data_IF_645426898584
#
_entry.id   IF_645426898584
#
_cell.length_a   1.000
_cell.length_b   1.000
_cell.length_c   1.000
_cell.angle_alpha   90.00
_cell.angle_beta   90.00
_cell.angle_gamma   90.00
#
_symmetry.space_group_name_H-M   'P 1'
#
loop_
_entity.id
_entity.type
_entity.pdbx_description
1 polymer ?
#
# COMPACT_ATOMS: atom_id res chain seq x y z
N UNK A 1 -11.19 15.66 -39.73
CA UNK A 1 -10.36 14.72 -39.20
C UNK A 1 -10.21 14.77 -37.79
N UNK A 2 -9.83 13.96 -36.58
CA UNK A 2 -9.09 14.58 -35.40
C UNK A 2 -8.05 13.77 -35.18
N UNK A 3 -6.79 13.75 -34.27
CA UNK A 3 -5.94 13.01 -33.95
C UNK A 3 -6.02 12.35 -32.69
N UNK A 4 -5.92 11.55 -32.59
CA UNK A 4 -5.98 11.06 -31.19
C UNK A 4 -4.45 10.41 -30.54
N UNK A 5 -3.54 9.81 -31.60
CA UNK A 5 -2.06 9.42 -31.49
C UNK A 5 -1.45 9.80 -33.25
N UNK A 6 -0.36 9.99 -33.27
CA UNK A 6 0.63 10.13 -34.49
C UNK A 6 -0.01 8.98 -35.50
N UNK A 7 -0.57 8.02 -35.31
CA UNK A 7 -1.16 6.97 -36.36
C UNK A 7 -2.20 6.44 -36.55
N UNK A 8 -3.33 7.03 -35.19
CA UNK A 8 -4.71 7.03 -35.08
C UNK A 8 -5.49 7.87 -34.96
N UNK A 9 -6.49 7.75 -36.04
CA UNK A 9 -7.30 9.28 -36.17
C UNK A 9 -8.83 9.06 -36.57
N UNK A 10 -9.72 10.09 -36.17
CA UNK A 10 -11.51 9.74 -36.35
C UNK A 10 -11.47 10.55 -37.62
N UNK A 11 -12.12 10.01 -39.09
CA UNK A 11 -12.49 10.63 -39.60
C UNK A 11 -14.17 11.19 -39.16
N UNK A 12 -14.57 12.35 -38.71
CA UNK A 12 -15.63 12.68 -38.56
C UNK A 12 -16.82 12.43 -39.63
N UNK A 13 -16.47 11.98 -40.91
CA UNK A 13 -17.10 12.62 -42.24
C UNK A 13 -17.54 10.92 -42.39
N UNK A 14 -16.59 10.23 -42.41
CA UNK A 14 -16.63 8.70 -42.42
C UNK A 14 -17.55 8.11 -41.44
N UNK A 15 -17.31 8.49 -40.15
CA UNK A 15 -17.45 8.27 -38.77
C UNK A 15 -16.39 7.07 -38.41
N UNK A 16 -15.33 6.62 -38.78
CA UNK A 16 -14.21 5.64 -38.85
C UNK A 16 -13.46 5.78 -38.04
N UNK A 17 -12.52 5.36 -37.35
CA UNK A 17 -11.80 4.80 -36.76
C UNK A 17 -10.37 4.66 -37.68
N UNK A 18 -9.84 5.37 -37.61
CA UNK A 18 -8.88 5.26 -39.06
C UNK A 18 -7.27 5.12 -38.19
N UNK A 19 -6.54 3.71 -38.52
CA UNK A 19 -5.13 3.18 -38.03
C UNK A 19 -4.59 3.46 -39.29
N UNK A 20 -3.41 4.23 -39.10
CA UNK A 20 -2.43 4.53 -40.48
C UNK A 20 -1.56 3.53 -40.57
N UNK A 21 -1.23 3.23 -39.33
CA UNK A 21 0.08 1.92 -38.95
C UNK A 21 -0.49 0.27 -39.52
N UNK A 22 -1.39 0.36 -39.88
CA UNK A 22 -2.12 -0.94 -39.74
C UNK A 22 -3.06 -1.02 -41.27
N UNK A 23 -3.12 0.08 -41.95
CA UNK A 23 -4.54 0.83 -42.61
C UNK A 23 -5.67 0.23 -42.39
N UNK A 24 -6.36 -0.12 -41.24
CA UNK A 24 -6.87 -0.33 -40.94
C UNK A 24 -8.45 0.73 -40.62
N UNK A 25 -9.38 0.17 -40.62
CA UNK A 25 -10.68 1.43 -40.60
C UNK A 25 -11.67 1.07 -39.95
N UNK A 26 -12.28 1.28 -39.40
CA UNK A 26 -13.18 0.97 -38.17
C UNK A 26 -14.49 1.55 -38.12
N UNK A 27 -16.07 1.76 -38.51
CA UNK A 27 -17.02 1.91 -38.18
C UNK A 27 -17.18 2.31 -37.04
N UNK A 28 -17.65 3.77 -36.46
CA UNK A 28 -18.33 4.09 -35.20
C UNK A 28 -19.75 4.09 -35.90
N UNK A 29 -20.14 3.62 -35.15
CA UNK A 29 -21.91 4.39 -34.33
C UNK A 29 -21.97 5.62 -34.10
N UNK A 30 -23.02 6.54 -33.91
CA UNK A 30 -23.02 7.93 -33.56
C UNK A 30 -22.61 8.04 -32.13
N UNK A 31 -23.13 6.77 -31.55
CA UNK A 31 -22.56 7.13 -29.47
C UNK A 31 -21.40 7.36 -29.80
N UNK A 32 -20.84 6.12 -30.29
CA UNK A 32 -19.00 6.03 -29.75
C UNK A 32 -18.14 6.64 -30.66
N UNK A 33 -18.72 7.13 -31.52
CA UNK A 33 -18.29 8.41 -31.97
C UNK A 33 -18.29 9.84 -31.17
N UNK A 34 -19.47 10.00 -30.19
CA UNK A 34 -19.26 11.61 -29.77
C UNK A 34 -18.98 10.99 -28.36
N UNK A 35 -18.98 10.04 -28.12
CA UNK A 35 -17.94 9.42 -26.60
C UNK A 35 -17.20 9.52 -26.84
N UNK A 36 -16.11 9.08 -27.86
CA UNK A 36 -14.19 8.60 -27.97
C UNK A 36 -14.08 10.57 -28.16
N UNK A 37 -14.90 11.10 -29.01
CA UNK A 37 -14.30 12.50 -29.39
C UNK A 37 -14.66 12.84 -28.04
N UNK A 38 -15.69 13.30 -27.04
CA UNK A 38 -15.33 13.37 -25.63
C UNK A 38 -14.39 13.22 -24.97
N UNK A 39 -14.09 12.10 -24.85
CA UNK A 39 -12.62 11.61 -23.99
C UNK A 39 -11.51 11.89 -25.04
N UNK A 40 -11.18 11.90 -26.44
CA UNK A 40 -10.04 12.35 -26.56
C UNK A 40 -10.30 13.90 -26.32
N UNK A 41 -11.21 14.83 -26.30
CA UNK A 41 -10.97 16.22 -26.29
C UNK A 41 -10.39 16.35 -25.09
N UNK A 42 -10.06 15.56 -23.59
CA UNK A 42 -9.93 15.41 -22.05
C UNK A 42 -9.06 14.39 -21.94
N UNK A 43 -8.20 14.35 -22.78
CA UNK A 43 -7.31 13.37 -22.65
C UNK A 43 -6.83 13.13 -21.32
N UNK A 44 -6.19 12.37 -20.85
CA UNK A 44 -5.35 12.05 -18.93
C UNK A 44 -6.61 12.66 -18.17
N UNK A 45 -7.65 13.32 -18.56
CA UNK A 45 -8.23 13.98 -17.56
C UNK A 45 -9.94 12.40 -17.33
N UNK A 46 -10.10 12.73 -16.13
CA UNK A 46 -11.43 11.59 -15.50
C UNK A 46 -13.02 12.76 -16.82
N UNK A 47 -13.78 12.09 -17.54
CA UNK A 47 -15.12 12.36 -17.85
C UNK A 47 -16.35 11.49 -17.25
N UNK A 48 -17.07 12.31 -16.63
CA UNK A 48 -18.22 11.87 -16.01
C UNK A 48 -19.18 10.64 -16.78
N UNK A 49 -19.57 10.08 -15.93
CA UNK A 49 -20.79 9.34 -16.66
C UNK A 49 -21.84 9.97 -17.86
N UNK A 50 -22.25 10.92 -16.71
CA UNK A 50 -23.47 11.77 -17.00
C UNK A 50 -23.25 12.46 -18.32
N UNK A 51 -21.21 12.96 -17.76
CA UNK A 51 -21.24 13.72 -19.27
C UNK A 51 -21.10 13.18 -20.79
N UNK A 52 -20.77 11.54 -20.84
CA UNK A 52 -21.13 10.47 -21.49
C UNK A 52 -22.08 10.25 -22.50
N UNK A 53 -22.81 10.17 -20.95
CA UNK A 53 -24.44 10.10 -21.64
C UNK A 53 -24.92 10.91 -22.49
N UNK A 54 -24.52 12.10 -22.12
CA UNK A 54 -25.04 13.58 -22.33
C UNK A 54 -24.71 13.35 -23.60
N UNK A 55 -23.56 13.13 -23.95
CA UNK A 55 -22.52 13.45 -25.63
C UNK A 55 -23.02 12.41 -26.56
N UNK A 56 -23.48 11.19 -25.74
CA UNK A 56 -23.66 10.01 -26.78
C UNK A 56 -24.66 9.48 -27.42
N UNK A 57 -25.99 10.59 -26.04
CA UNK A 57 -27.36 10.35 -26.52
C UNK A 57 -28.18 11.70 -25.93
N UNK A 58 -27.63 12.89 -26.56
CA UNK A 58 -28.18 13.82 -26.41
C UNK A 58 -29.84 14.19 -26.77
N UNK A 59 -30.45 14.40 -25.19
CA UNK A 59 -31.31 14.58 -24.64
C UNK A 59 -32.34 13.38 -24.52
N UNK A 60 -31.72 12.22 -24.85
CA UNK A 60 -32.08 10.74 -24.63
C UNK A 60 -32.06 9.96 -23.67
N UNK A 61 -32.88 9.69 -22.76
CA UNK A 61 -32.60 8.79 -21.39
C UNK A 61 -32.69 7.23 -22.29
N UNK A 62 -31.19 6.36 -21.89
CA UNK A 62 -30.49 5.20 -22.27
C UNK A 62 -30.38 4.04 -20.64
N UNK A 63 -31.28 3.34 -21.43
CA UNK A 63 -30.40 2.09 -20.13
C UNK A 63 -29.23 2.41 -19.72
N UNK A 64 -29.37 2.11 -18.31
CA UNK A 64 -27.26 2.21 -17.41
C UNK A 64 -26.50 1.71 -17.41
N UNK A 65 -27.02 0.76 -18.78
CA UNK A 65 -25.91 -0.25 -19.41
C UNK A 65 -25.39 0.48 -20.81
N UNK A 66 -26.13 1.04 -21.22
CA UNK A 66 -25.78 1.78 -22.54
C UNK A 66 -24.33 1.86 -22.63
N UNK A 67 -23.88 2.90 -22.07
CA UNK A 67 -22.68 3.70 -21.60
C UNK A 67 -21.55 2.71 -21.58
N UNK A 68 -21.86 1.58 -21.03
CA UNK A 68 -21.12 0.57 -20.66
C UNK A 68 -20.78 -0.19 -21.68
N UNK A 69 -21.52 -0.44 -22.62
CA UNK A 69 -22.10 -1.07 -23.74
C UNK A 69 -21.02 -0.76 -24.58
N UNK A 70 -21.28 0.73 -25.13
CA UNK A 70 -20.65 1.86 -25.50
C UNK A 70 -19.09 1.81 -25.73
N UNK A 71 -18.48 2.05 -24.32
CA UNK A 71 -17.55 1.86 -23.73
C UNK A 71 -16.80 0.07 -24.27
N UNK A 72 -17.24 -1.07 -24.17
CA UNK A 72 -16.72 -2.06 -24.39
C UNK A 72 -16.78 -2.66 -25.59
N UNK A 73 -17.33 -1.84 -26.34
CA UNK A 73 -17.11 -1.71 -28.34
C UNK A 73 -16.17 -0.65 -28.52
N UNK A 74 -16.15 0.36 -27.81
CA UNK A 74 -14.77 0.82 -28.39
C UNK A 74 -13.26 0.38 -27.73
N UNK A 75 -13.00 -0.22 -26.71
CA UNK A 75 -12.73 -1.14 -26.58
C UNK A 75 -12.25 -2.38 -27.66
N UNK A 76 -13.03 -2.59 -27.96
CA UNK A 76 -12.42 -3.78 -28.95
C UNK A 76 -11.75 -3.16 -30.24
N UNK A 77 -12.44 -2.00 -30.48
CA UNK A 77 -11.99 -1.46 -31.70
C UNK A 77 -10.83 -0.58 -31.67
N UNK A 78 -9.89 -0.41 -30.32
CA UNK A 78 -9.29 0.57 -30.02
C UNK A 78 -7.92 -0.99 -29.71
N UNK A 79 -8.48 -2.19 -29.83
CA UNK A 79 -7.51 -3.01 -28.47
C UNK A 79 -6.70 -3.47 -29.59
N UNK A 80 -5.81 -3.11 -30.78
CA UNK A 80 -4.85 -3.20 -31.48
C UNK A 80 -3.76 -1.77 -31.30
N UNK A 81 -3.99 -0.45 -30.88
CA UNK A 81 -3.32 0.41 -30.06
C UNK A 81 -2.76 -0.19 -28.86
N UNK A 82 -1.60 0.06 -28.87
CA UNK A 82 -0.81 -0.04 -27.70
C UNK A 82 -0.52 1.59 -27.11
N UNK A 83 -0.73 1.93 -27.73
CA UNK A 83 -0.33 3.85 -27.48
C UNK A 83 -1.61 4.43 -26.57
N UNK A 84 -2.73 3.63 -26.64
CA UNK A 84 -3.97 4.32 -25.92
C UNK A 84 -4.74 3.19 -24.92
N UNK A 85 -5.16 4.26 -24.26
CA UNK A 85 -6.17 2.89 -22.72
C UNK A 85 -7.14 3.79 -22.68
N UNK A 86 -8.42 3.12 -22.25
CA UNK A 86 -9.84 3.66 -21.96
C UNK A 86 -9.98 2.87 -20.39
N UNK A 87 -9.66 3.71 -19.39
CA UNK A 87 -9.84 3.85 -18.25
C UNK A 87 -11.53 3.71 -17.56
N UNK A 88 -11.55 2.85 -16.66
CA UNK A 88 -12.87 3.30 -15.94
C UNK A 88 -12.68 3.59 -14.29
N UNK A 89 -12.69 5.04 -14.48
CA UNK A 89 -12.51 5.70 -13.14
C UNK A 89 -13.87 5.50 -11.92
N UNK A 90 -13.55 3.94 -10.92
CA UNK A 90 -15.29 3.92 -10.29
C UNK A 90 -15.33 5.27 -9.42
N UNK A 91 -17.16 5.17 -9.66
CA UNK A 91 -18.11 6.37 -9.23
C UNK A 91 -17.47 7.84 -10.00
N UNK A 92 -17.08 7.97 -11.01
CA UNK A 92 -16.54 9.25 -11.33
C UNK A 92 -16.60 9.16 -13.07
N UNK A 93 -15.97 7.94 -13.42
CA UNK A 93 -16.58 8.17 -15.01
C UNK A 93 -14.99 7.45 -16.16
N UNK A 94 -14.91 7.71 -17.33
CA UNK A 94 -14.04 7.30 -18.05
C UNK A 94 -12.75 8.59 -18.27
N UNK A 95 -11.85 7.97 -18.55
CA UNK A 95 -10.49 8.60 -19.04
C UNK A 95 -9.86 8.00 -20.23
N UNK A 96 -9.39 8.49 -20.75
CA UNK A 96 -8.76 8.48 -22.32
C UNK A 96 -6.81 8.49 -22.35
N UNK A 97 -6.03 7.94 -21.76
CA UNK A 97 -4.58 8.10 -21.47
C UNK A 97 -4.23 7.75 -23.01
N UNK A 98 -2.82 8.22 -23.10
CA UNK A 98 -2.08 8.00 -24.28
C UNK A 98 -0.69 7.55 -23.32
N UNK A 99 -0.44 6.20 -24.05
CA UNK A 99 1.20 5.74 -23.37
C UNK A 99 2.37 6.39 -24.35
N UNK A 100 3.29 7.18 -23.90
CA UNK A 100 4.24 7.55 -24.75
C UNK A 100 5.53 5.98 -24.31
N UNK A 101 5.55 5.51 -25.99
CA UNK A 101 6.80 4.81 -25.15
C UNK A 101 7.92 5.54 -25.82
N UNK A 102 9.26 5.88 -24.50
CA UNK A 102 10.16 6.73 -24.77
C UNK A 102 10.99 5.73 -26.25
N UNK A 103 11.04 6.26 -27.43
CA UNK A 103 12.25 5.95 -28.22
C UNK A 103 13.54 5.90 -27.72
N UNK A 104 14.07 4.96 -27.62
CA UNK A 104 15.43 4.85 -27.48
C UNK A 104 16.78 5.95 -27.90
N UNK A 105 17.30 6.72 -27.04
CA UNK A 105 18.08 7.69 -27.47
C UNK A 105 19.49 6.92 -28.59
N UNK A 106 18.98 7.47 -29.44
CA UNK A 106 20.72 7.19 -30.67
C UNK A 106 21.48 8.77 -29.92
N UNK A 107 22.55 8.00 -29.08
CA UNK A 107 23.71 9.27 -28.52
C UNK A 107 24.76 9.50 -29.74
N UNK A 108 24.40 10.58 -30.42
CA UNK A 108 25.94 11.57 -31.02
C UNK A 108 25.98 13.22 -30.48
N UNK A 109 26.72 13.37 -29.90
CA UNK A 109 27.08 14.67 -29.38
C UNK A 109 26.29 15.49 -27.93
N UNK A 110 26.93 15.48 -27.26
CA UNK A 110 28.11 16.77 -26.90
C UNK A 110 28.72 16.44 -25.74
N UNK A 111 30.03 16.08 -26.26
CA UNK A 111 31.30 16.37 -25.90
C UNK A 111 31.30 17.99 -25.62
N UNK A 112 31.53 18.56 -24.36
CA UNK A 112 32.02 20.26 -24.17
C UNK A 112 31.13 21.15 -22.75
N UNK A 113 31.46 20.51 -21.78
CA UNK A 113 32.64 22.00 -21.01
C UNK A 113 32.24 21.59 -19.89
N UNK A 114 33.75 20.95 -19.36
CA UNK A 114 34.27 21.06 -17.76
C UNK A 114 35.00 22.64 -17.99
N UNK A 115 34.44 23.37 -17.42
CA UNK A 115 35.49 24.29 -16.32
C UNK A 115 34.78 25.09 -15.03
N UNK A 116 35.34 24.54 -14.18
CA UNK A 116 35.73 25.49 -12.79
C UNK A 116 34.82 27.29 -12.75
N UNK A 117 34.52 26.83 -11.43
CA UNK A 117 34.55 28.01 -10.62
C UNK A 117 34.33 27.88 -8.63
N UNK A 118 35.66 27.88 -8.31
CA UNK A 118 36.10 27.98 -6.91
C UNK A 118 34.92 28.81 -6.17
N UNK A 119 34.52 28.72 -4.62
CA UNK A 119 33.58 30.04 -4.23
C UNK A 119 34.60 30.87 -3.39
N UNK A 120 34.54 32.03 -3.99
CA UNK A 120 35.17 33.05 -3.60
C UNK A 120 34.49 33.55 -1.91
N UNK A 121 35.22 33.91 -0.88
CA UNK A 121 35.08 34.47 0.74
C UNK A 121 33.96 36.12 0.62
N UNK A 122 33.50 35.72 0.95
CA UNK A 122 32.41 36.94 1.80
C UNK A 122 31.86 37.00 3.09
N UNK A 123 32.66 38.02 3.91
CA UNK A 123 32.61 38.06 5.64
C UNK A 123 31.07 38.25 5.93
N UNK A 124 30.34 37.80 6.97
CA UNK A 124 29.43 38.15 7.90
C UNK A 124 29.78 38.14 8.95
N UNK A 125 30.36 39.79 9.63
CA UNK A 125 30.43 39.99 11.01
C UNK A 125 29.19 39.67 12.27
N UNK A 126 30.05 39.26 13.36
CA UNK A 126 28.98 38.74 14.48
C UNK A 126 28.89 40.15 14.98
N UNK A 127 27.87 40.89 15.97
CA UNK A 127 28.00 41.88 17.11
C UNK A 127 28.43 41.34 18.14
N UNK A 128 29.15 41.88 19.02
CA UNK A 128 29.77 41.75 20.50
C UNK A 128 28.58 41.40 21.50
N UNK A 129 29.21 40.54 22.30
CA UNK A 129 28.81 40.35 23.71
C UNK A 129 29.38 41.51 24.33
N UNK A 130 28.64 42.52 25.25
CA UNK A 130 28.77 42.87 26.51
C UNK A 130 27.98 42.77 27.79
N UNK A 131 29.05 42.60 28.49
CA UNK A 131 28.60 42.25 29.81
C UNK A 131 27.72 43.08 30.68
N UNK A 132 27.25 42.70 31.64
CA UNK A 132 26.45 43.61 32.12
C UNK A 132 26.46 42.91 33.79
N UNK A 133 27.18 44.00 34.49
CA UNK A 133 26.91 43.28 36.50
C UNK A 133 26.02 43.90 36.57
N UNK A 134 25.73 43.13 37.95
CA UNK A 134 24.21 43.82 38.47
C UNK A 134 24.87 45.02 39.37
N UNK A 135 23.49 45.93 39.08
CA UNK A 135 23.36 46.94 39.97
C UNK A 135 22.12 46.82 40.91
N UNK A 136 22.09 46.38 42.27
CA UNK A 136 20.59 46.20 43.33
C UNK A 136 20.85 48.12 43.16
N UNK A 137 19.55 48.45 42.96
CA UNK A 137 19.14 49.32 43.60
C UNK A 137 17.63 49.39 43.84
N UNK A 138 17.24 49.87 44.94
CA UNK A 138 15.84 50.29 45.38
C UNK A 138 14.85 51.08 44.17
N UNK A 139 13.65 50.47 43.79
CA UNK A 139 12.19 51.25 43.28
C UNK A 139 11.58 50.44 44.40
N UNK A 140 11.50 51.17 45.32
CA UNK A 140 9.94 50.97 45.94
C UNK A 140 8.92 52.07 45.28
N UNK A 141 7.86 51.54 45.20
CA UNK A 141 6.32 51.91 44.92
C UNK A 141 6.55 51.51 43.41
N UNK A 142 5.11 50.28 44.17
CA UNK A 142 3.89 49.88 43.12
C UNK A 142 3.24 49.02 43.86
N UNK A 143 2.85 49.28 44.98
CA UNK A 143 2.06 48.23 45.80
C UNK A 143 0.71 48.53 45.03
N UNK A 144 0.67 48.14 43.76
CA UNK A 144 -1.04 47.56 43.37
C UNK A 144 -0.70 45.85 43.53
N UNK A 145 -1.77 45.68 44.86
CA UNK A 145 -1.62 44.54 45.12
C UNK A 145 -2.47 43.83 44.42
N UNK A 146 -2.29 43.10 43.36
CA UNK A 146 -3.28 42.17 42.47
C UNK A 146 -2.96 41.17 43.25
N UNK A 147 -4.19 40.50 43.79
CA UNK A 147 -4.38 39.49 44.43
C UNK A 147 -3.65 38.02 44.01
N UNK A 148 -3.41 37.23 44.86
CA UNK A 148 -2.72 36.36 44.36
C UNK A 148 -3.85 34.79 43.61
N UNK A 149 -5.21 35.47 43.53
CA UNK A 149 -6.12 35.12 42.55
C UNK A 149 -6.45 35.63 41.21
N UNK A 150 -5.58 36.99 41.01
CA UNK A 150 -5.32 37.38 39.53
C UNK A 150 -3.72 36.89 38.66
N UNK A 151 -3.04 36.35 39.94
CA UNK A 151 -2.19 35.56 38.79
C UNK A 151 -2.41 34.53 38.87
N UNK A 152 -3.10 34.08 39.26
CA UNK A 152 -3.79 32.77 38.96
C UNK A 152 -4.36 32.99 37.70
N UNK A 153 -5.71 33.50 37.68
CA UNK A 153 -6.37 34.29 36.34
C UNK A 153 -5.42 34.21 35.10
N UNK A 154 -4.31 35.48 35.22
CA UNK A 154 -3.78 35.34 34.33
C UNK A 154 -2.90 33.85 34.22
N UNK A 155 -2.13 32.93 34.96
CA UNK A 155 -1.62 31.83 34.70
C UNK A 155 -2.90 31.54 33.70
N UNK A 156 -3.58 30.72 34.51
CA UNK A 156 -4.87 29.74 33.42
C UNK A 156 -5.13 30.86 32.01
N UNK A 157 -5.08 32.20 31.95
CA UNK A 157 -5.75 33.13 31.09
C UNK A 157 -4.69 32.83 29.86
N UNK A 158 -3.25 32.68 30.25
CA UNK A 158 -1.70 32.43 29.26
C UNK A 158 -2.13 30.78 29.07
N UNK A 159 -2.12 30.00 29.71
CA UNK A 159 -2.59 28.58 29.34
C UNK A 159 -3.70 28.19 28.46
N UNK A 160 -4.94 29.16 28.31
CA UNK A 160 -5.86 28.60 27.76
C UNK A 160 -5.88 29.22 26.24
N UNK A 161 -5.05 30.61 26.36
CA UNK A 161 -4.48 31.03 25.31
C UNK A 161 -3.51 30.29 24.19
N UNK A 162 -2.25 29.72 25.29
CA UNK A 162 -1.86 28.82 24.25
C UNK A 162 -2.13 27.98 24.30
N UNK A 163 -3.63 26.65 24.73
CA UNK A 163 -4.29 25.89 24.46
C UNK A 163 -4.84 26.16 23.36
N UNK A 164 -5.27 27.12 23.11
CA UNK A 164 -6.80 27.47 22.41
C UNK A 164 -5.51 28.00 20.79
N UNK A 165 -4.53 28.74 21.26
CA UNK A 165 -3.50 28.78 20.01
C UNK A 165 -3.41 27.78 19.51
N UNK A 166 -2.56 26.58 20.04
CA UNK A 166 -2.76 25.23 19.41
C UNK A 166 -3.75 24.61 18.84
N UNK A 167 -5.04 24.71 19.26
CA UNK A 167 -6.21 24.43 18.76
C UNK A 167 -6.45 24.82 17.22
N UNK A 168 -6.51 26.11 17.34
CA UNK A 168 -6.33 27.16 15.99
C UNK A 168 -5.56 27.10 14.68
N UNK A 169 -3.87 26.78 15.31
CA UNK A 169 -3.11 26.63 14.19
C UNK A 169 -3.26 24.84 13.78
N UNK A 170 -3.71 23.95 14.15
CA UNK A 170 -3.52 23.07 14.06
C UNK A 170 -2.25 22.52 15.02
N UNK A 171 -1.45 22.69 15.40
CA UNK A 171 -0.69 22.22 16.13
C UNK A 171 -1.07 21.37 17.22
N UNK A 172 -1.68 21.60 17.55
CA UNK A 172 -2.22 20.47 18.50
C UNK A 172 -2.54 18.88 17.82
N UNK A 173 -2.72 18.77 16.79
CA UNK A 173 -3.01 17.56 16.31
C UNK A 173 -1.86 16.76 15.55
N UNK A 174 -0.67 18.22 15.18
CA UNK A 174 0.56 17.38 14.97
C UNK A 174 1.47 16.95 16.27
N UNK A 175 1.18 17.54 16.99
CA UNK A 175 2.18 17.19 18.46
C UNK A 175 1.18 15.79 19.17
N UNK A 176 -0.05 16.05 19.22
CA UNK A 176 -0.86 14.62 19.59
C UNK A 176 -0.40 13.58 18.53
N UNK A 177 -0.52 13.75 17.49
CA UNK A 177 0.20 12.26 16.69
C UNK A 177 1.67 12.07 16.55
N UNK A 178 2.64 13.17 16.81
CA UNK A 178 3.93 12.91 17.63
C UNK A 178 3.90 11.83 18.66
N UNK A 179 2.80 12.17 19.80
CA UNK A 179 2.54 11.29 20.71
C UNK A 179 2.06 10.08 20.59
N UNK A 180 1.41 9.88 19.55
CA UNK A 180 0.88 8.78 19.12
C UNK A 180 1.80 7.61 18.53
N UNK A 181 3.42 7.80 18.74
CA UNK A 181 4.05 7.03 18.12
C UNK A 181 4.61 6.36 19.13
N UNK A 182 4.65 7.06 19.99
CA UNK A 182 5.00 5.79 21.86
C UNK A 182 3.95 5.81 22.28
N UNK A 183 3.24 5.38 21.30
CA UNK A 183 1.67 4.41 22.39
C UNK A 183 1.83 3.11 21.23
N UNK A 184 2.10 2.95 19.86
CA UNK A 184 2.06 1.60 19.35
C UNK A 184 3.07 0.57 19.77
N UNK A 185 2.78 -0.57 20.17
CA UNK A 185 3.62 -1.66 20.83
C UNK A 185 5.17 -1.97 19.85
N UNK A 186 5.71 -1.90 20.43
CA UNK A 186 6.98 -2.66 19.70
C UNK A 186 6.49 -4.20 20.18
N UNK A 187 8.00 -5.00 19.41
CA UNK A 187 8.01 -6.27 19.70
C UNK A 187 8.74 -6.29 20.35
N UNK A 188 7.73 -7.13 21.08
CA UNK A 188 8.45 -7.60 22.81
C UNK A 188 9.32 -8.61 22.76
N UNK A 189 9.20 -9.82 21.84
CA UNK A 189 10.03 -11.23 21.84
C UNK A 189 9.70 -11.63 20.65
N UNK A 190 11.03 -12.82 20.34
CA UNK A 190 10.65 -13.73 19.08
C UNK A 190 10.93 -14.90 19.66
N UNK A 191 10.30 -15.73 20.28
CA UNK A 191 10.07 -17.03 20.60
C UNK A 191 10.73 -18.18 20.03
N UNK A 192 11.53 -18.61 19.92
CA UNK A 192 12.22 -19.52 18.96
C UNK A 192 11.58 -21.14 19.70
N UNK A 193 11.11 -21.71 18.86
CA UNK A 193 10.83 -22.93 18.79
C UNK A 193 10.94 -24.37 18.20
N UNK A 194 11.46 -25.35 18.26
CA UNK A 194 11.55 -26.13 17.23
C UNK A 194 10.39 -27.46 17.53
N UNK A 195 9.91 -27.84 16.68
CA UNK A 195 8.82 -28.53 15.82
C UNK A 195 8.89 -28.97 14.70
N UNK A 196 8.62 -30.63 14.25
CA UNK A 196 8.64 -31.21 12.99
C UNK A 196 6.92 -30.92 11.89
N UNK A 197 7.26 -30.55 10.84
CA UNK A 197 6.36 -30.60 10.12
C UNK A 197 6.83 -31.46 8.78
N UNK A 198 5.62 -32.46 8.21
CA UNK A 198 6.05 -33.50 7.37
C UNK A 198 7.71 -33.99 7.61
N UNK A 199 7.59 -34.59 9.05
CA UNK A 199 8.53 -35.31 9.49
C UNK A 199 9.97 -34.54 9.19
N UNK A 200 10.05 -33.66 8.53
CA UNK A 200 11.01 -32.60 8.81
C UNK A 200 11.28 -31.52 10.11
N UNK A 201 12.60 -31.07 10.26
CA UNK A 201 12.67 -30.34 11.30
C UNK A 201 12.21 -28.94 10.78
N UNK A 202 11.85 -28.27 11.64
CA UNK A 202 10.78 -27.12 11.51
C UNK A 202 11.30 -26.12 12.90
N UNK A 203 11.39 -24.59 12.43
CA UNK A 203 11.77 -23.90 13.08
C UNK A 203 10.57 -22.53 13.10
N UNK A 204 10.10 -22.49 14.50
CA UNK A 204 8.56 -21.98 14.63
C UNK A 204 9.19 -20.26 15.31
N UNK A 205 8.67 -19.13 14.96
CA UNK A 205 9.35 -17.86 15.34
C UNK A 205 8.19 -17.22 15.69
N UNK A 206 7.81 -17.21 16.85
CA UNK A 206 6.36 -16.90 17.77
C UNK A 206 6.83 -15.67 17.69
N UNK A 207 6.05 -14.46 17.40
CA UNK A 207 6.10 -13.17 17.79
C UNK A 207 4.85 -12.45 18.95
N UNK A 208 5.63 -11.74 19.59
CA UNK A 208 4.86 -11.07 20.75
C UNK A 208 4.88 -9.65 20.60
N UNK A 209 4.28 -8.63 20.78
CA UNK A 209 3.96 -7.17 21.12
C UNK A 209 4.08 -6.78 22.51
N UNK A 210 4.37 -5.65 22.99
CA UNK A 210 4.49 -5.38 24.24
C UNK A 210 3.00 -5.13 25.12
N UNK A 211 1.94 -4.86 24.55
CA UNK A 211 0.74 -5.36 24.97
C UNK A 211 0.12 -6.30 24.88
N UNK A 212 0.61 -7.34 24.17
CA UNK A 212 -0.17 -8.67 24.51
C UNK A 212 0.23 -9.29 25.67
N UNK A 213 -1.09 -9.97 26.14
CA UNK A 213 -0.68 -11.18 27.48
C UNK A 213 -0.15 -12.40 26.71
N UNK A 214 1.25 -12.90 27.54
CA UNK A 214 2.06 -13.78 27.26
C UNK A 214 1.26 -15.43 27.19
N UNK A 215 0.73 -15.69 26.02
CA UNK A 215 0.02 -16.41 25.90
C UNK A 215 0.79 -17.75 25.63
N UNK A 216 1.31 -19.04 26.21
CA UNK A 216 2.02 -19.85 25.75
C UNK A 216 1.48 -20.55 24.44
N UNK A 217 1.74 -20.15 23.13
CA UNK A 217 1.00 -21.43 21.73
C UNK A 217 2.03 -22.00 21.85
N UNK A 218 2.12 -23.09 21.95
CA UNK A 218 2.53 -24.53 21.51
C UNK A 218 2.93 -24.00 20.23
N UNK A 219 4.30 -24.47 20.03
CA UNK A 219 4.78 -24.90 18.25
C UNK A 219 3.78 -25.85 17.49
N UNK A 220 3.41 -26.89 18.16
CA UNK A 220 2.29 -27.36 17.49
C UNK A 220 1.31 -27.31 17.49
N UNK A 221 0.76 -26.52 18.24
CA UNK A 221 -0.98 -25.59 18.31
C UNK A 221 -0.66 -25.01 17.05
N UNK A 222 -0.34 -24.56 16.20
CA UNK A 222 0.00 -23.60 15.20
C UNK A 222 -0.60 -24.05 13.79
N UNK A 223 0.03 -25.63 13.75
CA UNK A 223 0.07 -26.50 12.43
C UNK A 223 -0.96 -27.81 12.83
N UNK A 224 -0.91 -27.79 14.18
CA UNK A 224 -2.06 -29.35 14.50
C UNK A 224 -3.10 -29.54 13.76
N UNK A 225 -3.85 -28.34 13.45
CA UNK A 225 -5.16 -28.12 13.00
C UNK A 225 -4.82 -28.87 11.36
N UNK A 226 -4.07 -28.78 10.58
CA UNK A 226 -3.28 -28.87 9.69
C UNK A 226 -3.17 -30.72 8.78
N UNK A 227 -3.94 -30.95 8.00
CA UNK A 227 -3.88 -32.42 7.61
C UNK A 227 -3.53 -32.36 5.67
N UNK A 228 -3.09 -33.39 5.69
CA UNK A 228 -2.65 -34.13 4.20
C UNK A 228 -1.21 -33.28 3.75
N UNK A 229 -0.75 -32.40 4.94
CA UNK A 229 0.25 -31.49 4.54
C UNK A 229 1.48 -32.23 3.83
N UNK A 230 1.80 -33.47 4.51
CA UNK A 230 2.66 -34.43 3.72
C UNK A 230 2.79 -34.43 2.01
N UNK A 231 1.51 -33.95 1.74
CA UNK A 231 1.11 -34.40 0.20
C UNK A 231 1.92 -33.14 -0.96
N UNK A 232 2.04 -31.92 0.33
CA UNK A 232 2.51 -30.60 -0.38
C UNK A 232 3.95 -30.25 -0.18
N UNK A 233 4.20 -30.77 1.40
CA UNK A 233 5.42 -30.41 1.77
C UNK A 233 6.33 -31.42 1.71
N UNK A 234 6.82 -32.34 0.75
CA UNK A 234 7.77 -33.46 0.66
C UNK A 234 9.12 -33.41 0.83
N UNK A 235 9.79 -31.77 0.45
CA UNK A 235 11.16 -31.65 0.41
C UNK A 235 12.20 -32.16 2.04
N UNK A 236 13.27 -32.01 2.15
CA UNK A 236 14.01 -32.63 3.10
C UNK A 236 14.67 -31.33 3.88
N UNK A 237 14.29 -29.99 3.20
CA UNK A 237 14.83 -29.08 3.84
C UNK A 237 14.18 -28.59 5.23
N UNK A 238 14.99 -27.92 5.90
CA UNK A 238 14.29 -27.07 7.43
C UNK A 238 13.19 -26.41 6.82
N UNK A 239 12.52 -26.21 7.52
CA UNK A 239 11.01 -24.92 7.63
C UNK A 239 11.06 -24.03 8.30
N UNK A 240 10.90 -22.73 8.10
CA UNK A 240 11.07 -21.43 9.20
C UNK A 240 9.51 -20.75 8.74
N UNK A 241 8.95 -20.59 9.67
CA UNK A 241 7.96 -20.46 10.56
C UNK A 241 7.64 -18.56 11.01
N UNK A 242 6.98 -18.05 10.59
CA UNK A 242 6.76 -16.77 11.84
C UNK A 242 5.30 -16.83 12.15
N UNK A 243 4.79 -17.03 13.25
CA UNK A 243 3.40 -16.83 13.72
C UNK A 243 3.40 -15.62 14.76
N UNK A 244 1.88 -14.82 14.76
CA UNK A 244 1.22 -13.63 15.22
C UNK A 244 0.06 -14.15 15.80
N UNK A 245 -0.28 -13.76 17.27
CA UNK A 245 -1.54 -13.95 17.51
C UNK A 245 -2.17 -12.82 17.82
N UNK A 246 -3.07 -11.72 17.25
CA UNK A 246 -3.81 -10.40 18.22
C UNK A 246 -5.27 -10.91 19.10
N UNK A 247 -5.33 -11.93 19.51
CA UNK A 247 -6.59 -12.22 20.28
C UNK A 247 -7.58 -12.53 19.51
N UNK A 248 -7.83 -12.40 18.29
CA UNK A 248 -8.92 -12.18 17.37
C UNK A 248 -8.60 -13.11 15.70
N UNK A 249 -7.44 -12.71 15.53
CA UNK A 249 -6.61 -13.47 14.10
C UNK A 249 -5.47 -14.17 14.58
N UNK A 250 -5.06 -15.20 14.30
CA UNK A 250 -3.78 -16.14 14.22
C UNK A 250 -3.27 -16.16 12.76
N UNK A 251 -2.09 -15.33 12.24
CA UNK A 251 -1.52 -15.06 11.14
C UNK A 251 -0.36 -16.53 11.17
N UNK A 252 0.01 -17.19 10.22
CA UNK A 252 1.64 -18.04 9.91
C UNK A 252 2.09 -17.45 8.36
N UNK A 253 3.35 -17.13 8.40
CA UNK A 253 4.38 -17.19 7.31
C UNK A 253 5.18 -18.20 7.09
N UNK A 254 4.68 -19.08 6.34
CA UNK A 254 5.44 -20.59 5.99
C UNK A 254 6.65 -20.10 4.65
N UNK A 255 8.34 -20.43 5.28
CA UNK A 255 8.96 -20.62 4.44
C UNK A 255 9.01 -22.36 4.06
N UNK A 256 8.25 -22.70 3.08
CA UNK A 256 8.66 -24.41 2.96
C UNK A 256 10.02 -25.09 2.57
N UNK A 257 11.00 -24.39 2.34
CA UNK A 257 11.99 -24.61 1.53
C UNK A 257 13.34 -23.59 2.43
N UNK A 258 13.71 -23.96 3.52
CA UNK A 258 14.44 -22.97 4.15
C UNK A 258 16.30 -23.63 4.28
N UNK A 259 17.28 -22.74 3.47
CA UNK A 259 18.04 -23.28 4.11
C UNK A 259 19.34 -22.07 4.18
N UNK A 260 19.56 -21.22 4.91
CA UNK A 260 19.97 -20.05 5.84
C UNK A 260 19.32 -19.25 4.99
N UNK A 261 18.59 -19.11 3.94
CA UNK A 261 17.62 -18.45 2.93
C UNK A 261 16.28 -18.87 2.74
N UNK A 262 15.56 -18.35 2.63
CA UNK A 262 13.98 -19.01 1.83
C UNK A 262 14.31 -18.69 0.25
N UNK A 263 14.38 -20.34 0.09
CA UNK A 263 14.31 -20.56 -1.33
C UNK A 263 13.00 -21.27 -2.00
N UNK A 264 12.37 -21.06 -1.11
CA UNK A 264 10.54 -21.35 -1.75
C UNK A 264 10.01 -20.23 -2.61
N UNK A 265 9.82 -21.17 -3.85
CA UNK A 265 9.26 -20.17 -4.53
C UNK A 265 7.63 -19.41 -4.16
N UNK A 266 6.59 -19.78 -3.49
CA UNK A 266 5.64 -20.01 -3.05
C UNK A 266 5.32 -20.25 -1.78
N UNK A 267 6.18 -19.09 -0.85
CA UNK A 267 5.66 -19.29 0.69
C UNK A 267 3.97 -19.25 1.64
N UNK A 268 3.79 -19.80 1.85
CA UNK A 268 2.52 -20.35 2.37
C UNK A 268 2.21 -18.94 3.61
N UNK A 269 1.33 -17.97 3.25
CA UNK A 269 1.18 -17.06 4.18
C UNK A 269 -0.38 -17.55 4.70
N UNK A 270 -0.86 -17.85 6.05
CA UNK A 270 -2.05 -18.49 6.31
C UNK A 270 -2.55 -17.09 7.41
N UNK A 271 -3.66 -17.12 7.34
CA UNK A 271 -4.77 -16.34 8.49
C UNK A 271 -6.09 -17.09 8.88
N UNK A 272 -6.41 -17.06 9.93
CA UNK A 272 -7.58 -17.65 10.48
C UNK A 272 -8.12 -16.77 11.34
N UNK A 273 -9.55 -16.92 12.02
CA UNK A 273 -10.40 -16.35 13.05
C UNK A 273 -10.15 -17.64 14.51
N UNK A 274 -9.35 -16.78 15.59
CA UNK A 274 -9.04 -17.88 16.90
C UNK A 274 -10.38 -18.37 17.33
N UNK A 275 -12.02 -17.82 16.70
CA UNK A 275 -12.70 -18.48 17.12
C UNK A 275 -12.66 -19.53 17.78
N UNK A 276 -13.40 -20.40 18.65
CA UNK A 276 -13.56 -22.05 19.14
C UNK A 276 -14.98 -22.41 18.41
N UNK A 277 -14.95 -23.24 18.01
CA UNK A 277 -13.86 -24.63 17.76
C UNK A 277 -12.53 -24.74 16.12
N UNK A 278 -11.12 -24.58 16.41
CA UNK A 278 -10.43 -24.30 15.90
C UNK A 278 -10.62 -25.21 14.10
N UNK A 279 -10.52 -24.72 13.38
CA UNK A 279 -11.09 -25.10 12.20
C UNK A 279 -10.14 -25.65 11.54
N UNK A 280 -10.29 -27.16 10.68
CA UNK A 280 -9.38 -28.19 10.15
C UNK A 280 -8.68 -27.75 9.15
N UNK A 281 -7.67 -27.57 8.69
CA UNK A 281 -7.39 -26.83 6.99
C UNK A 281 -6.83 -28.02 6.48
N UNK A 282 -7.36 -28.40 5.34
CA UNK A 282 -7.20 -29.58 4.36
C UNK A 282 -5.84 -29.14 3.37
N UNK A 283 -4.31 -29.58 3.91
CA UNK A 283 -3.46 -28.12 2.75
C UNK A 283 -3.20 -28.67 1.34
N UNK A 284 -4.11 -30.13 0.97
CA UNK A 284 -3.95 -30.46 -0.30
C UNK A 284 -5.20 -29.34 -0.75
N UNK A 285 -6.28 -29.57 -0.29
CA UNK A 285 -7.16 -28.39 -0.76
C UNK A 285 -7.41 -27.14 -0.82
N UNK A 286 -6.30 -27.03 -0.15
CA UNK A 286 -5.62 -25.11 -0.30
C UNK A 286 -5.15 -25.02 -1.19
N UNK A 287 -3.93 -26.10 -1.72
CA UNK A 287 -3.03 -26.07 -2.66
C UNK A 287 -4.09 -26.01 -3.74
N UNK A 288 -4.86 -26.90 -4.09
CA UNK A 288 -6.16 -27.14 -4.78
C UNK A 288 -6.83 -25.61 -5.27
N UNK A 289 -6.96 -25.13 -4.29
CA UNK A 289 -7.44 -23.72 -4.41
C UNK A 289 -6.88 -22.89 -4.84
N UNK A 290 -5.69 -22.52 -4.50
CA UNK A 290 -4.91 -21.91 -4.79
C UNK A 290 -4.56 -21.37 -6.15
N UNK A 291 -4.07 -22.88 -6.76
CA UNK A 291 -4.23 -23.02 -8.13
C UNK A 291 -5.36 -22.02 -8.84
N UNK A 292 -6.61 -22.87 -8.60
CA UNK A 292 -7.89 -22.16 -9.01
C UNK A 292 -8.12 -20.76 -9.09
N UNK A 293 -7.73 -20.11 -7.82
CA UNK A 293 -7.87 -18.53 -7.82
C UNK A 293 -6.47 -17.96 -8.06
N UNK A 294 -4.83 -18.45 -8.51
CA UNK A 294 -4.19 -17.97 -9.64
C UNK A 294 -5.07 -17.56 -11.27
N UNK A 295 -5.92 -18.74 -11.44
CA UNK A 295 -6.09 -18.86 -12.78
C UNK A 295 -7.19 -17.01 -13.28
N UNK A 296 -7.96 -16.52 -11.93
CA UNK A 296 -9.13 -15.90 -12.00
C UNK A 296 -8.57 -14.32 -11.62
N UNK A 297 -7.16 -14.39 -11.53
CA UNK A 297 -6.46 -12.68 -11.00
C UNK A 297 -6.78 -11.82 -12.33
N UNK A 298 -7.51 -11.14 -12.53
CA UNK A 298 -7.58 -9.75 -13.34
C UNK A 298 -7.17 -8.98 -12.07
N UNK A 299 -6.02 -8.56 -11.53
CA UNK A 299 -5.32 -8.01 -10.44
C UNK A 299 -3.43 -7.57 -10.66
N UNK A 300 -3.57 -7.20 -11.59
CA UNK A 300 -2.41 -6.43 -12.16
C UNK A 300 -2.23 -5.20 -10.75
N UNK A 301 -1.51 -5.40 -9.78
CA UNK A 301 -1.65 -3.98 -9.00
C UNK A 301 -0.70 -3.48 -9.80
N UNK A 302 -0.68 -2.80 -10.46
CA UNK A 302 0.29 -1.77 -11.10
C UNK A 302 0.47 -0.53 -9.72
N UNK A 303 1.62 -0.78 -9.00
CA UNK A 303 1.23 0.36 -8.03
C UNK A 303 2.52 0.90 -9.10
N UNK A 304 1.50 2.29 -9.10
CA UNK A 304 2.23 3.91 -9.69
C UNK A 304 3.73 3.61 -9.74
N UNK A 305 4.30 3.68 -10.41
CA UNK A 305 6.27 3.52 -10.58
C UNK A 305 6.20 5.10 -9.84
N UNK A 306 7.04 5.02 -9.00
CA UNK A 306 7.46 6.11 -8.51
C UNK A 306 8.26 6.72 -9.34
N UNK A 307 7.98 8.18 -9.88
CA UNK A 307 8.78 8.87 -10.74
C UNK A 307 10.15 9.30 -10.48
N UNK A 308 11.18 8.79 -11.29
CA UNK A 308 12.27 9.11 -11.44
C UNK A 308 12.57 10.15 -11.49
N UNK A 309 12.73 11.02 -9.63
CA UNK A 309 13.54 12.11 -9.69
C UNK A 309 14.45 12.21 -9.73
N UNK A 310 15.38 11.50 -9.73
CA UNK A 310 16.89 11.09 -9.63
C UNK A 310 17.30 9.94 -10.34
N UNK A 311 18.45 9.84 -11.19
CA UNK A 311 18.99 8.68 -11.49
C UNK A 311 19.98 7.69 -10.44
N UNK A 312 19.86 6.64 -10.30
CA UNK A 312 20.60 5.69 -9.18
C UNK A 312 19.51 5.48 -7.79
N UNK A 313 18.32 5.50 -8.05
CA UNK A 313 17.55 4.88 -7.38
C UNK A 313 17.04 3.43 -7.52
N UNK A 314 16.94 2.85 -6.44
CA UNK A 314 16.80 1.32 -6.18
C UNK A 314 15.36 1.52 -5.59
N UNK A 315 14.44 0.39 -6.20
CA UNK A 315 12.78 -0.01 -5.62
C UNK A 315 13.06 -0.83 -5.09
N UNK A 316 12.93 -1.79 -3.59
CA UNK A 316 12.45 -2.64 -3.49
C UNK A 316 10.57 -3.01 -3.33
N UNK A 317 10.61 -3.75 -4.30
CA UNK A 317 9.16 -4.55 -4.45
C UNK A 317 9.21 -6.00 -3.39
N UNK A 318 8.39 -5.95 -3.07
CA UNK A 318 7.57 -7.15 -2.16
C UNK A 318 6.33 -7.75 -2.77
N UNK A 319 6.09 -8.97 -2.85
CA UNK A 319 5.41 -9.62 -3.24
C UNK A 319 4.82 -10.53 -2.76
N UNK A 320 3.51 -11.05 -2.43
CA UNK A 320 3.05 -12.05 -1.79
C UNK A 320 1.30 -12.55 -1.62
N UNK A 321 0.94 -13.41 -1.69
CA UNK A 321 -0.34 -13.98 -1.69
C UNK A 321 -0.35 -14.83 0.07
N UNK A 322 -1.80 -14.15 0.36
CA UNK A 322 -1.99 -14.20 1.68
C UNK A 322 -3.79 -14.75 1.52
N UNK A 323 -3.85 -16.35 2.39
CA UNK A 323 -5.12 -16.42 2.72
C UNK A 323 -5.79 -16.85 3.96
N UNK A 324 -7.03 -16.38 3.97
CA UNK A 324 -7.62 -16.16 4.88
C UNK A 324 -8.71 -17.77 4.92
N UNK A 325 -8.74 -18.30 6.01
CA UNK A 325 -9.67 -19.42 5.63
C UNK A 325 -10.40 -19.66 6.89
N UNK A 326 -11.48 -20.27 6.83
CA UNK A 326 -12.28 -20.25 8.33
C UNK A 326 -13.48 -21.75 7.48
N UNK A 327 -14.06 -21.93 8.84
CA UNK A 327 -15.32 -23.44 8.69
C UNK A 327 -16.12 -23.39 7.20
N UNK A 328 -16.71 -22.27 6.51
CA UNK A 328 -17.36 -22.03 5.36
C UNK A 328 -16.51 -22.93 4.17
N UNK A 329 -15.70 -23.69 4.36
CA UNK A 329 -14.70 -23.93 3.14
C UNK A 329 -14.69 -22.88 2.19
N UNK A 330 -14.66 -21.39 2.40
CA UNK A 330 -14.44 -20.48 1.42
C UNK A 330 -13.41 -19.87 2.01
N UNK A 331 -12.26 -19.80 0.71
CA UNK A 331 -10.92 -19.07 0.79
C UNK A 331 -11.13 -17.24 0.46
N UNK A 332 -10.51 -16.75 0.82
CA UNK A 332 -10.06 -15.30 0.69
C UNK A 332 -9.04 -15.18 0.69
N UNK A 333 -8.56 -14.55 -1.03
CA UNK A 333 -7.04 -14.68 -1.42
C UNK A 333 -6.21 -12.94 -0.94
N UNK A 334 -5.61 -12.06 -0.21
CA UNK A 334 -5.42 -11.00 -0.61
C UNK A 334 -4.07 -11.34 -1.72
N UNK A 335 -3.78 -10.93 -2.87
CA UNK A 335 -1.90 -10.31 -3.35
C UNK A 335 -2.09 -8.95 -2.44
N UNK A 336 -1.03 -9.11 -2.11
CA UNK A 336 -0.52 -8.41 -0.96
C UNK A 336 1.25 -7.55 -2.48
N UNK A 337 1.33 -6.17 -2.17
CA UNK A 337 2.60 -5.75 -2.73
C UNK A 337 2.59 -4.50 -2.03
N UNK A 338 4.04 -4.37 -1.88
CA UNK A 338 4.87 -3.35 -0.83
C UNK A 338 6.18 -2.36 -1.68
N UNK A 339 5.96 -1.61 -1.82
CA UNK A 339 7.33 -1.29 -2.34
C UNK A 339 7.81 0.24 -1.76
N UNK A 340 9.05 0.02 -1.84
CA UNK A 340 9.84 1.13 -0.81
C UNK A 340 10.87 1.23 -1.47
N UNK A 341 10.99 2.60 -1.29
CA UNK A 341 12.34 4.01 -2.05
C UNK A 341 13.05 4.34 -0.48
N UNK A 342 14.20 4.31 -0.49
CA UNK A 342 14.99 4.97 0.46
C UNK A 342 15.37 6.24 -0.14
N UNK A 343 15.10 7.34 0.20
CA UNK A 343 15.79 8.96 0.22
C UNK A 343 17.12 8.90 1.02
N UNK A 344 17.61 8.04 2.48
CA UNK A 344 17.98 8.52 3.27
C UNK A 344 17.89 6.50 3.54
N UNK A 345 19.05 6.49 4.73
CA UNK A 345 19.09 5.51 5.74
C UNK A 345 18.52 4.87 6.36
N UNK A 346 17.45 5.50 6.97
CA UNK A 346 16.30 5.89 8.10
C UNK A 346 14.92 6.27 7.74
N UNK A 347 15.01 6.95 6.20
CA UNK A 347 13.66 7.52 5.42
C UNK A 347 13.71 6.87 4.40
N UNK A 348 12.47 7.50 3.37
CA UNK A 348 11.83 7.02 2.45
C UNK A 348 10.62 7.19 1.91
N UNK A 349 9.79 6.39 0.88
CA UNK A 349 8.43 6.66 0.36
C UNK A 349 8.15 4.88 0.39
N UNK A 350 6.88 4.86 0.73
CA UNK A 350 6.16 2.89 0.70
C UNK A 350 4.98 3.40 0.05
N UNK A 351 4.81 2.44 -1.03
CA UNK A 351 3.66 2.06 -1.04
C UNK A 351 3.06 1.04 -1.05
N UNK A 352 1.87 0.63 -0.13
CA UNK A 352 1.59 -0.99 0.12
C UNK A 352 0.30 -0.94 -0.50
N UNK A 353 -0.24 -2.01 -1.15
CA UNK A 353 -1.60 -2.10 -1.87
C UNK A 353 -1.63 -3.96 -1.54
N UNK A 354 -3.36 -4.00 -1.39
CA UNK A 354 -3.99 -5.12 -1.13
C UNK A 354 -5.12 -5.79 -2.24
N UNK A 355 -4.97 -6.69 -3.36
CA UNK A 355 -6.28 -6.50 -3.71
C UNK A 355 -6.75 -8.30 -3.63
N UNK A 356 -7.60 -7.92 -2.86
CA UNK A 356 -9.02 -9.47 -1.80
C UNK A 356 -9.54 -9.81 -2.84
N UNK A 357 -9.43 -10.86 -3.09
CA UNK A 357 -10.37 -12.07 -4.29
C UNK A 357 -11.11 -12.73 -3.14
N UNK A 358 -12.22 -13.57 -3.33
CA UNK A 358 -13.08 -14.31 -2.83
C UNK A 358 -13.24 -15.34 -3.87
N UNK A 359 -13.32 -16.93 -3.18
CA UNK A 359 -13.15 -18.25 -4.01
C UNK A 359 -14.79 -18.00 -4.48
N UNK A 360 -15.47 -17.79 -3.73
CA UNK A 360 -17.07 -17.36 -4.39
C UNK A 360 -17.54 -16.57 -4.66
N UNK A 361 -16.83 -15.36 -4.75
CA UNK A 361 -17.35 -14.14 -5.35
C UNK A 361 -15.85 -13.61 -6.16
N UNK A 362 -15.72 -14.46 -7.38
CA UNK A 362 -14.34 -14.07 -8.14
C UNK A 362 -14.49 -12.89 -8.93
N UNK A 363 -15.64 -12.52 -9.02
CA UNK A 363 -15.48 -11.38 -10.06
C UNK A 363 -15.86 -9.51 -9.40
N UNK A 364 -15.79 -9.93 -7.88
CA UNK A 364 -15.59 -8.83 -6.81
C UNK A 364 -14.48 -8.56 -6.03
N UNK A 365 -13.39 -7.89 -6.84
CA UNK A 365 -12.05 -7.30 -5.92
C UNK A 365 -12.46 -6.37 -4.79
N UNK A 366 -11.80 -6.25 -3.65
CA UNK A 366 -11.87 -5.23 -2.73
C UNK A 366 -10.36 -4.88 -3.07
N UNK A 367 -10.06 -3.86 -3.17
CA UNK A 367 -8.78 -2.91 -3.37
C UNK A 367 -8.60 -1.77 -2.77
N UNK A 368 -7.55 -2.20 -1.78
CA UNK A 368 -6.73 -1.58 -0.51
C UNK A 368 -5.50 -1.06 -1.05
N UNK A 369 -5.19 0.14 -0.91
CA UNK A 369 -3.66 1.09 -1.37
C UNK A 369 -3.61 2.17 -0.06
N UNK A 370 -2.18 2.49 -0.04
CA UNK A 370 -1.40 3.27 0.71
C UNK A 370 -0.43 3.68 0.55
N UNK A 371 -0.24 5.49 0.33
CA UNK A 371 1.35 5.81 -0.03
C UNK A 371 1.31 6.74 1.04
N UNK A 372 3.01 6.84 1.11
CA UNK A 372 3.29 8.32 2.05
C UNK A 372 4.52 8.19 2.51
N UNK A 373 5.30 9.25 3.29
CA UNK A 373 6.89 9.26 3.92
C UNK A 373 6.50 7.99 5.15
N UNK A 374 7.96 7.12 4.72
CA UNK A 374 8.42 6.71 6.16
C UNK A 374 9.43 6.84 6.96
N UNK A 375 9.52 6.63 8.00
CA UNK A 375 10.48 6.40 9.20
C UNK A 375 10.68 5.30 9.68
N UNK A 376 12.25 4.91 9.29
CA UNK A 376 12.45 3.45 9.57
C UNK A 376 13.06 3.60 10.93
N UNK A 377 12.80 2.61 11.91
CA UNK A 377 13.80 2.33 13.26
C UNK A 377 14.60 0.56 13.44
N UNK A 378 15.36 0.59 13.97
CA UNK A 378 15.49 -0.51 13.91
C UNK A 378 15.90 -1.43 15.05
N UNK A 379 15.63 -1.96 15.74
CA UNK A 379 15.79 -3.11 16.77
C UNK A 379 16.40 -4.26 16.94
N UNK A 380 16.74 -4.53 18.07
CA UNK A 380 17.42 -6.24 18.30
C UNK A 380 16.72 -6.71 19.65
N UNK A 381 15.75 -7.68 18.80
CA UNK A 381 14.34 -8.57 19.72
C UNK A 381 15.08 -10.05 19.86
N UNK A 382 15.83 -10.51 21.03
CA UNK A 382 16.14 -11.80 21.05
C UNK A 382 16.76 -12.52 20.04
N UNK A 383 18.21 -11.64 19.33
CA UNK A 383 19.36 -11.78 18.75
C UNK A 383 18.61 -11.66 17.10
N UNK A 384 17.50 -11.10 16.65
CA UNK A 384 17.27 -10.99 15.08
C UNK A 384 16.57 -9.15 15.46
N UNK A 385 17.21 -8.69 14.00
CA UNK A 385 16.78 -7.14 14.04
C UNK A 385 15.60 -7.10 13.05
N UNK A 386 14.93 -6.04 13.77
CA UNK A 386 13.14 -5.94 13.68
C UNK A 386 13.45 -4.85 13.07
N UNK A 387 12.98 -4.16 11.79
CA UNK A 387 12.73 -2.96 11.39
C UNK A 387 11.18 -2.53 11.82
N UNK A 388 11.25 -1.00 11.91
CA UNK A 388 9.82 -0.63 11.95
C UNK A 388 9.99 0.63 11.20
N UNK A 389 8.73 0.59 10.01
CA UNK A 389 9.04 1.55 9.09
C UNK A 389 7.61 2.40 10.09
N UNK A 390 7.50 3.48 10.05
CA UNK A 390 6.57 4.47 10.44
C UNK A 390 6.11 5.50 9.03
N UNK A 391 4.92 4.86 8.81
CA UNK A 391 4.34 5.41 7.38
C UNK A 391 3.12 6.94 7.60
N UNK A 392 3.74 7.95 7.40
CA UNK A 392 2.81 9.06 7.66
C UNK A 392 2.13 8.97 6.19
N UNK A 393 0.68 8.77 5.92
CA UNK A 393 0.03 8.65 5.06
C UNK A 393 -0.49 9.63 4.07
N UNK A 394 0.04 9.61 3.04
CA UNK A 394 -0.56 10.42 2.07
C UNK A 394 -1.67 10.87 1.56
N UNK A 395 -1.59 8.99 0.38
CA UNK A 395 -2.74 9.25 -0.02
C UNK A 395 -3.18 7.86 0.54
N UNK A 396 -5.07 7.12 -0.02
CA UNK A 396 -4.81 6.28 0.18
C UNK A 396 -6.26 5.85 -0.81
N UNK A 397 -6.53 4.53 -1.02
CA UNK A 397 -7.83 4.73 -2.28
C UNK A 397 -8.43 3.06 -1.17
N UNK A 398 -9.67 2.91 -1.14
CA UNK A 398 -10.45 1.85 -0.66
C UNK A 398 -11.47 1.56 -1.32
N UNK A 399 -11.79 0.40 -2.12
CA UNK A 399 -13.12 0.10 -2.83
C UNK A 399 -14.31 -0.81 -2.12
N UNK A 400 -15.24 -0.16 -2.83
CA UNK A 400 -16.57 -1.12 -1.82
C UNK A 400 -16.79 -2.11 -2.77
N UNK A 401 -17.19 -2.99 -2.59
CA UNK A 401 -17.40 -4.08 -3.24
C UNK A 401 -19.20 -4.05 -3.16
N UNK A 402 -19.59 -4.63 -4.36
CA UNK A 402 -21.31 -4.37 -4.72
C UNK A 402 -21.84 -5.50 -3.59
N UNK A 403 -21.35 -6.75 -3.82
CA UNK A 403 -21.29 -7.81 -2.72
C UNK A 403 -20.43 -8.44 -1.99
N UNK A 404 -20.59 -9.09 -0.81
CA UNK A 404 -19.80 -9.41 0.04
C UNK A 404 -20.21 -10.47 0.61
N UNK A 405 -19.05 -11.68 0.65
CA UNK A 405 -19.58 -13.06 1.57
C UNK A 405 -19.09 -12.49 3.44
N UNK A 406 -19.31 -13.48 3.79
CA UNK A 406 -19.59 -13.87 5.47
C UNK A 406 -17.83 -13.03 5.75
N UNK A 407 -17.27 -14.13 5.36
CA UNK A 407 -15.91 -13.86 5.64
C UNK A 407 -15.01 -12.59 4.87
N UNK A 408 -15.31 -12.11 3.53
CA UNK A 408 -14.76 -10.81 3.07
C UNK A 408 -15.32 -9.52 3.76
N UNK A 409 -16.87 -9.91 4.36
CA UNK A 409 -17.54 -8.98 5.23
C UNK A 409 -16.48 -8.56 6.58
N UNK A 410 -15.84 -9.70 7.32
CA UNK A 410 -14.86 -9.12 8.42
C UNK A 410 -13.67 -8.61 7.71
N UNK A 411 -12.87 -8.74 6.81
CA UNK A 411 -11.86 -8.24 5.88
C UNK A 411 -11.85 -7.02 6.07
N UNK A 412 -13.37 -6.49 5.23
CA UNK A 412 -13.42 -4.88 4.56
C UNK A 412 -13.55 -4.34 5.85
N UNK A 413 -14.43 -5.13 7.18
CA UNK A 413 -14.76 -3.81 8.27
C UNK A 413 -13.15 -3.61 8.80
N UNK A 414 -11.97 -4.29 9.10
CA UNK A 414 -11.24 -4.14 9.25
C UNK A 414 -10.13 -3.25 8.82
N UNK A 415 -10.55 -3.37 7.39
CA UNK A 415 -9.82 -2.41 6.67
C UNK A 415 -10.50 -0.97 6.80
N UNK A 416 -11.32 -1.05 6.21
CA UNK A 416 -12.24 0.14 6.05
C UNK A 416 -12.04 0.81 7.40
N UNK A 417 -12.13 0.71 8.85
CA UNK A 417 -11.73 1.09 10.44
C UNK A 417 -10.06 1.74 9.88
N UNK A 418 -9.24 0.37 9.78
CA UNK A 418 -7.71 1.31 9.22
C UNK A 418 -7.75 2.87 8.77
N UNK A 419 -8.42 2.29 7.06
CA UNK A 419 -8.58 2.61 6.14
C UNK A 419 -8.95 4.18 6.77
N UNK A 420 -10.45 4.27 7.13
CA UNK A 420 -10.73 5.69 7.65
C UNK A 420 -9.93 6.19 9.19
N UNK A 421 -9.45 5.71 10.05
CA UNK A 421 -9.08 5.80 11.07
C UNK A 421 -7.93 6.52 11.20
N UNK A 422 -7.01 5.73 10.32
CA UNK A 422 -5.56 6.28 10.29
C UNK A 422 -4.65 7.33 9.97
N UNK A 423 -4.17 8.11 10.04
CA UNK A 423 -3.48 8.81 9.00
C UNK A 423 -2.07 8.34 9.11
N UNK A 424 -1.37 7.22 10.33
CA UNK A 424 -0.04 6.78 9.80
C UNK A 424 -0.44 5.12 10.24
N UNK A 425 0.56 4.29 9.26
CA UNK A 425 0.21 3.44 9.15
C UNK A 425 1.78 2.65 10.12
N UNK A 426 1.58 1.74 11.04
CA UNK A 426 2.83 1.06 11.14
C UNK A 426 2.90 -0.78 10.64
N UNK A 427 4.35 -0.65 10.14
CA UNK A 427 5.01 -1.72 9.43
C UNK A 427 5.98 -2.36 9.83
N UNK A 428 6.63 -3.58 10.17
CA UNK A 428 7.21 -4.50 10.71
C UNK A 428 7.95 -5.25 9.54
N UNK A 429 9.32 -5.38 9.70
CA UNK A 429 9.88 -6.45 8.92
C UNK A 429 10.80 -7.16 9.80
N UNK A 430 10.83 -8.70 10.32
CA UNK A 430 11.30 -9.44 11.18
C UNK A 430 12.55 -10.03 10.58
N UNK A 431 12.73 -10.11 9.28
CA UNK A 431 13.28 -10.77 8.51
C UNK A 431 13.38 -10.48 6.96
N UNK A 432 14.77 -10.31 6.54
CA UNK A 432 15.06 -10.16 5.10
C UNK A 432 16.33 -10.90 4.69
N UNK A 433 16.21 -11.95 3.86
CA UNK A 433 17.37 -12.50 2.60
C UNK A 433 17.69 -11.32 1.51
N UNK A 434 18.38 -11.98 0.56
CA UNK A 434 18.49 -10.81 -0.77
C UNK A 434 17.00 -11.26 -1.58
N UNK A 435 16.24 -12.53 -1.33
CA UNK A 435 15.08 -12.64 -2.54
C UNK A 435 14.15 -12.60 -1.81
N UNK A 436 13.99 -12.39 -0.37
CA UNK A 436 12.21 -12.06 0.38
C UNK A 436 12.17 -11.58 1.55
N UNK A 437 11.62 -11.55 2.22
CA UNK A 437 11.62 -11.05 3.69
C UNK A 437 10.22 -11.28 4.23
N UNK A 438 10.43 -11.26 5.88
CA UNK A 438 8.99 -11.30 6.49
C UNK A 438 8.17 -10.24 7.26
N UNK A 439 7.10 -10.18 7.07
CA UNK A 439 6.76 -8.43 7.21
C UNK A 439 5.37 -8.69 7.95
N UNK A 440 4.91 -8.06 8.76
CA UNK A 440 4.02 -7.49 10.18
C UNK A 440 3.15 -6.65 9.37
N UNK A 441 2.27 -7.15 8.39
CA UNK A 441 1.18 -5.89 7.53
C UNK A 441 0.08 -5.42 8.39
N UNK A 442 -0.43 -4.25 8.04
CA UNK A 442 -2.24 -4.01 8.36
C UNK A 442 -2.98 -4.61 8.15
N UNK A 443 -2.92 -5.58 7.70
CA UNK A 443 -4.24 -6.62 7.07
C UNK A 443 -4.12 -7.61 8.51
N UNK A 444 -5.52 -7.62 8.54
CA UNK A 444 -6.37 -8.72 9.89
C UNK A 444 -5.68 -8.27 10.89
N UNK A 445 -5.77 -6.91 11.29
CA UNK A 445 -4.75 -6.70 12.56
C UNK A 445 -3.47 -7.25 12.90
N UNK A 446 -2.98 -6.93 11.99
CA UNK A 446 -1.49 -7.51 11.77
C UNK A 446 -0.86 -8.89 11.79
N UNK A 447 -1.09 -9.18 10.19
CA UNK A 447 -0.25 -10.23 9.72
C UNK A 447 0.67 -10.36 9.31
N UNK A 448 1.31 -11.72 9.52
CA UNK A 448 2.60 -12.13 9.43
C UNK A 448 2.71 -12.54 7.75
N UNK A 449 3.62 -12.03 7.12
CA UNK A 449 3.58 -12.27 5.31
C UNK A 449 4.85 -12.29 4.98
N UNK A 450 5.28 -13.49 4.89
CA UNK A 450 6.57 -14.02 4.23
C UNK A 450 6.66 -13.30 2.45
N UNK A 451 6.99 -12.91 2.20
CA UNK A 451 6.66 -11.83 0.55
C UNK A 451 8.23 -11.83 -0.32
N UNK A 452 7.88 -12.40 -1.11
CA UNK A 452 9.48 -12.41 -2.36
C UNK A 452 9.56 -10.67 -2.59
N UNK A 453 11.12 -10.81 -2.66
CA UNK A 453 11.67 -9.61 -2.87
C UNK A 453 12.32 -9.45 -4.35
N UNK A 454 12.24 -8.42 -5.13
CA UNK A 454 12.36 -7.67 -6.34
C UNK A 454 13.06 -6.55 -5.96
N UNK A 455 14.66 -6.04 -6.70
CA UNK A 455 14.86 -4.97 -6.63
C UNK A 455 14.85 -4.42 -7.95
N UNK A 456 14.07 -3.04 -8.40
CA UNK A 456 13.93 -2.44 -9.55
C UNK A 456 14.92 -1.08 -9.67
N UNK A 457 16.01 -1.12 -10.56
CA UNK A 457 16.36 0.08 -10.76
C UNK A 457 15.32 0.99 -11.62
N UNK A 458 15.22 3.04 -10.98
CA UNK A 458 14.66 3.34 -11.64
C UNK A 458 15.30 4.67 -12.25
#
# INVERSE_FOLDING_TARGET
MVNITEFLIIDLDARELVDIHHSTRCALSLAELEVLKSLVNHVGEVVSKETLNAAGWPGRVVAPSSLTQCMSSLRKKLAGQTDIELKNIPRYGYSLCIIEHAEAVTSTDIDNVSTFVKPASGKFKAPNSHRINPIIANVAGWQGALTPRLYRLIGIAVVVTFVAGLHFSGGLKTIVNQLSLLTEPDVASITQKRFSLAKTPSLLNAVQLENQRKEIISADDVVKNWFNYDNIFQNSTDKQLFSFDNGRYESVALCNEFNEVCIDKQPLNLVRSVNAPTTPLDIQWLADTKLRMEQVTYNNILLDEFEPADKDLVEDVFRADVYYYSESKNVVRADVRLSLIFDSANRGKLVAAACITDDMLREISIRYQFSGDFKLTKSQVDGKVVSTFLVDVKERSFTSPQQISKESATIYREIRKNVLQNERMVIRQLYQDDDSGVWMLPLWGETMVWAHREQVSL
#
